data_IF_991095910473
#
_entry.id   IF_991095910473
#
_cell.length_a   1.000
_cell.length_b   1.000
_cell.length_c   1.000
_cell.angle_alpha   90.00
_cell.angle_beta   90.00
_cell.angle_gamma   90.00
#
_symmetry.space_group_name_H-M   'P 1'
#
loop_
_entity.id
_entity.type
_entity.pdbx_description
1 polymer ?
#
# COMPACT_ATOMS: atom_id res chain seq x y z
N UNK A 1 10.79 -9.26 14.56
CA UNK A 1 9.48 -9.54 13.94
C UNK A 1 9.41 -11.06 13.82
N UNK A 2 10.26 -11.64 13.09
CA UNK A 2 10.39 -13.20 12.93
C UNK A 2 10.96 -13.87 14.43
N UNK A 3 11.59 -13.36 14.90
CA UNK A 3 11.81 -14.12 16.71
C UNK A 3 10.15 -14.39 17.57
N UNK A 4 9.13 -13.57 16.81
CA UNK A 4 7.92 -13.46 17.76
C UNK A 4 7.07 -14.43 17.32
N UNK A 5 7.74 -15.71 16.41
CA UNK A 5 6.63 -16.63 15.60
C UNK A 5 5.22 -16.23 15.40
N UNK A 6 4.69 -15.45 14.10
CA UNK A 6 3.89 -15.15 13.87
C UNK A 6 3.41 -15.97 13.22
N UNK A 7 2.05 -16.33 12.70
CA UNK A 7 1.50 -16.86 12.36
C UNK A 7 1.02 -16.27 11.04
N UNK A 8 1.12 -15.42 10.94
CA UNK A 8 0.66 -14.03 9.61
C UNK A 8 0.90 -13.09 10.28
N UNK A 9 1.67 -11.83 9.18
CA UNK A 9 1.98 -10.56 8.95
C UNK A 9 1.09 -10.06 7.99
N UNK A 10 0.49 -8.79 8.88
CA UNK A 10 -0.28 -8.00 8.08
C UNK A 10 0.29 -6.61 7.81
N UNK A 11 0.59 -6.14 6.82
CA UNK A 11 1.41 -5.00 6.12
C UNK A 11 0.27 -4.08 5.35
N UNK A 12 0.27 -2.96 6.45
CA UNK A 12 -0.66 -1.78 6.53
C UNK A 12 -0.65 -0.60 4.72
N UNK A 13 0.29 -1.48 4.53
CA UNK A 13 1.12 -0.13 3.20
C UNK A 13 2.50 0.61 3.38
N UNK A 14 2.63 1.39 2.44
CA UNK A 14 3.92 2.29 2.40
C UNK A 14 5.33 1.15 2.47
N UNK A 15 4.88 0.18 1.54
CA UNK A 15 6.08 -1.10 1.23
C UNK A 15 7.19 -0.75 0.17
N UNK A 16 7.38 0.33 -0.48
CA UNK A 16 8.45 0.79 -1.52
C UNK A 16 8.54 2.44 -1.39
N UNK A 17 7.68 3.51 -0.43
CA UNK A 17 8.18 4.64 -0.50
C UNK A 17 8.42 5.56 -2.04
N UNK A 18 8.14 5.10 -3.09
CA UNK A 18 8.19 5.40 -4.42
C UNK A 18 8.72 6.66 -4.97
N UNK A 19 8.48 7.57 -3.65
CA UNK A 19 8.72 9.11 -3.95
C UNK A 19 9.78 9.40 -3.26
N UNK A 20 10.58 8.52 -2.46
CA UNK A 20 11.58 9.20 -1.70
C UNK A 20 13.11 8.72 -2.05
N UNK A 21 13.81 9.72 -2.82
CA UNK A 21 14.99 9.32 -3.06
C UNK A 21 16.11 8.62 -2.34
N UNK A 22 16.91 7.83 -1.72
CA UNK A 22 17.58 7.22 -1.32
C UNK A 22 19.09 8.23 -1.36
N UNK A 23 19.45 8.65 0.11
CA UNK A 23 20.95 8.79 0.17
C UNK A 23 21.79 7.60 0.23
N UNK A 24 22.85 8.00 -0.53
CA UNK A 24 24.10 6.81 -0.08
C UNK A 24 24.42 7.01 1.21
N UNK A 25 24.57 7.35 2.17
CA UNK A 25 24.44 7.34 3.68
C UNK A 25 24.13 8.45 4.07
N UNK A 26 23.04 8.00 5.47
CA UNK A 26 22.30 8.79 5.68
C UNK A 26 22.92 8.84 7.81
N UNK A 27 23.19 10.00 8.36
CA UNK A 27 23.17 9.70 9.80
C UNK A 27 21.89 9.43 10.43
N UNK A 28 21.93 8.12 10.57
CA UNK A 28 20.97 8.13 12.03
C UNK A 28 20.83 8.27 13.47
N UNK A 29 19.81 8.32 13.77
CA UNK A 29 19.91 8.59 15.55
C UNK A 29 21.23 7.55 15.86
N UNK A 30 21.79 8.45 17.05
CA UNK A 30 23.14 7.99 17.82
C UNK A 30 24.23 8.11 16.92
N UNK A 31 24.13 8.79 15.99
CA UNK A 31 25.25 9.74 15.11
C UNK A 31 26.06 8.86 14.39
N UNK A 32 25.12 7.21 14.06
CA UNK A 32 25.83 6.07 12.79
C UNK A 32 25.71 6.72 11.74
N UNK A 33 26.27 6.38 11.04
CA UNK A 33 26.08 6.44 9.64
C UNK A 33 25.84 5.14 8.70
N UNK A 34 24.84 5.58 8.46
CA UNK A 34 24.16 3.93 7.72
C UNK A 34 24.11 4.53 5.92
N UNK A 35 25.00 2.99 5.31
CA UNK A 35 25.17 3.10 4.11
C UNK A 35 24.54 2.36 3.18
N UNK A 36 23.66 2.82 2.44
CA UNK A 36 22.60 2.11 1.28
C UNK A 36 24.02 1.46 -0.08
N UNK A 37 23.20 0.64 0.11
CA UNK A 37 23.04 -0.10 -1.72
C UNK A 37 22.41 1.10 -2.34
N UNK A 38 22.87 1.71 -3.36
CA UNK A 38 21.92 2.72 -4.33
C UNK A 38 21.74 1.85 -5.21
N UNK A 39 20.37 2.14 -5.16
CA UNK A 39 19.64 1.15 -6.78
C UNK A 39 19.40 2.29 -7.39
N UNK A 40 19.27 2.43 -8.72
CA UNK A 40 18.99 3.46 -10.11
C UNK A 40 17.70 3.62 -9.61
N UNK A 41 16.80 2.77 -9.52
CA UNK A 41 15.16 2.70 -9.17
C UNK A 41 15.03 3.81 -7.87
N UNK A 42 15.66 3.92 -6.83
CA UNK A 42 15.95 5.05 -5.34
C UNK A 42 16.45 6.07 -5.83
N UNK A 43 17.21 6.45 -6.85
CA UNK A 43 17.87 7.84 -6.97
C UNK A 43 16.82 9.06 -6.92
N UNK A 44 15.53 8.57 -8.03
CA UNK A 44 14.31 10.05 -7.90
C UNK A 44 13.01 9.07 -7.55
N UNK A 45 12.15 10.11 -7.60
CA UNK A 45 10.91 9.44 -7.60
C UNK A 45 10.43 8.24 -8.76
N UNK A 46 10.10 7.19 -8.63
CA UNK A 46 9.53 6.05 -9.92
C UNK A 46 8.68 6.82 -10.20
N UNK A 47 8.77 6.68 -11.86
CA UNK A 47 7.85 7.19 -13.03
C UNK A 47 7.49 6.40 -13.93
N UNK A 48 8.09 5.31 -14.22
CA UNK A 48 7.54 4.17 -15.39
C UNK A 48 7.58 3.18 -14.25
N UNK A 49 6.77 1.96 -15.38
CA UNK A 49 6.64 0.50 -14.39
C UNK A 49 8.03 0.27 -13.60
N UNK A 50 9.16 0.35 -14.98
CA UNK A 50 10.44 -0.27 -14.28
C UNK A 50 11.12 0.32 -13.10
N UNK A 51 10.48 1.40 -12.80
CA UNK A 51 11.42 2.37 -11.63
C UNK A 51 10.24 1.63 -10.75
N UNK A 52 9.12 1.57 -10.70
CA UNK A 52 8.22 0.92 -9.30
C UNK A 52 8.65 -1.08 -8.97
N UNK A 53 9.03 -1.59 -10.27
CA UNK A 53 9.28 -2.68 -10.36
C UNK A 53 10.81 -2.65 -9.19
N UNK A 54 11.81 -1.60 -9.80
CA UNK A 54 13.07 -1.68 -8.93
C UNK A 54 12.96 -0.92 -7.34
N UNK A 55 11.90 -0.28 -7.50
CA UNK A 55 11.40 0.48 -6.04
C UNK A 55 11.03 -1.14 -4.79
N UNK A 56 10.46 -2.21 -5.66
CA UNK A 56 10.19 -3.48 -4.86
C UNK A 56 11.52 -4.12 -5.06
N UNK A 57 11.75 -4.20 -5.80
CA UNK A 57 13.20 -5.24 -5.96
C UNK A 57 14.49 -5.52 -5.18
N UNK A 58 14.89 -3.36 -4.85
CA UNK A 58 15.34 -3.20 -4.03
C UNK A 58 14.96 -3.12 -2.87
N UNK A 59 13.66 -3.70 -2.08
CA UNK A 59 13.60 -4.27 -0.75
C UNK A 59 14.26 -5.43 -0.61
N UNK A 60 13.89 -6.46 -1.75
CA UNK A 60 14.53 -7.76 -1.56
C UNK A 60 15.74 -7.57 -1.90
N UNK A 61 16.71 -6.97 -2.05
CA UNK A 61 18.48 -7.05 -1.45
C UNK A 61 18.37 -7.30 -0.26
N UNK A 62 17.56 -6.26 0.75
CA UNK A 62 17.66 -7.32 2.38
C UNK A 62 17.63 -8.58 3.00
N UNK A 63 18.78 -9.23 3.14
CA UNK A 63 18.58 -10.06 3.80
C UNK A 63 17.97 -10.84 5.07
N UNK A 64 17.27 -9.78 6.37
CA UNK A 64 16.09 -9.86 6.98
C UNK A 64 14.98 -9.79 6.48
N UNK A 65 14.50 -8.81 5.54
CA UNK A 65 13.70 -8.81 4.94
C UNK A 65 13.10 -10.13 4.42
N UNK A 66 14.00 -10.86 3.12
CA UNK A 66 13.70 -12.18 2.54
C UNK A 66 13.81 -13.51 3.13
N UNK A 67 14.51 -13.33 4.28
CA UNK A 67 14.07 -14.45 5.65
C UNK A 67 12.59 -14.29 6.50
N UNK A 68 12.37 -13.19 6.43
CA UNK A 68 11.01 -12.25 6.96
C UNK A 68 9.78 -13.44 6.01
N UNK A 69 10.19 -13.27 4.76
CA UNK A 69 9.66 -13.45 3.76
C UNK A 69 9.39 -14.70 3.38
N UNK A 70 10.14 -15.67 3.84
CA UNK A 70 10.73 -17.29 3.66
C UNK A 70 9.50 -17.85 4.72
N UNK A 71 9.65 -17.22 6.15
CA UNK A 71 8.54 -18.12 7.14
C UNK A 71 7.69 -17.45 7.11
N UNK A 72 6.96 -16.12 7.26
CA UNK A 72 5.42 -15.99 7.85
C UNK A 72 4.99 -15.83 6.43
N UNK A 73 4.15 -15.86 6.85
CA UNK A 73 2.76 -15.54 5.66
C UNK A 73 2.30 -14.04 5.90
N UNK A 74 2.59 -13.30 4.91
CA UNK A 74 1.94 -12.01 4.35
C UNK A 74 0.27 -11.74 3.56
N UNK A 75 0.09 -10.90 4.59
CA UNK A 75 -1.54 -10.03 4.09
C UNK A 75 -0.53 -9.08 3.73
N UNK A 76 -1.06 -8.38 2.04
CA UNK A 76 -0.60 -6.83 2.04
C UNK A 76 -1.51 -6.16 1.61
N UNK A 77 -1.80 -4.86 2.92
CA UNK A 77 -2.69 -3.88 2.07
C UNK A 77 -1.80 -2.85 1.46
N UNK A 78 -2.00 -1.64 0.47
CA UNK A 78 -1.05 -1.02 -0.36
C UNK A 78 -1.90 0.47 0.67
N UNK A 79 -1.20 1.14 0.22
CA UNK A 79 -1.19 3.01 0.73
C UNK A 79 -0.61 4.27 -0.61
N UNK A 80 -0.68 4.81 -0.47
CA UNK A 80 -0.60 6.45 -1.36
C UNK A 80 0.97 5.96 -1.77
N UNK A 81 2.26 5.21 -0.80
CA UNK A 81 3.41 4.92 -1.12
C UNK A 81 3.71 4.50 -1.82
N UNK A 82 2.84 3.09 -2.56
CA UNK A 82 3.09 2.49 -3.57
C UNK A 82 3.05 3.12 -4.88
N UNK A 83 2.36 4.57 -4.87
CA UNK A 83 2.30 5.58 -6.02
C UNK A 83 2.80 6.59 -5.71
N UNK A 84 2.51 7.10 -4.90
CA UNK A 84 3.45 9.18 -4.55
C UNK A 84 2.41 9.40 -3.35
N UNK A 85 3.49 10.25 -2.76
CA UNK A 85 2.75 10.26 -1.01
C UNK A 85 1.81 10.95 -1.32
N UNK A 86 0.78 10.82 -0.18
CA UNK A 86 -0.27 11.48 -0.01
C UNK A 86 -1.57 11.31 -1.37
N UNK A 87 -1.24 10.12 -2.50
CA UNK A 87 -2.09 9.88 -3.40
C UNK A 87 -3.53 10.01 -3.34
N UNK A 88 -3.92 10.58 -4.57
CA UNK A 88 -5.48 10.57 -4.40
C UNK A 88 -5.80 10.52 -6.20
N UNK A 89 -6.87 10.57 -6.83
CA UNK A 89 -7.08 10.55 -8.10
C UNK A 89 -7.06 12.20 -8.88
N UNK A 90 -7.00 13.00 -7.69
CA UNK A 90 -6.80 14.81 -8.15
C UNK A 90 -5.56 15.08 -7.68
N UNK A 91 -4.60 14.43 -7.55
CA UNK A 91 -3.06 14.97 -7.10
C UNK A 91 -2.29 16.05 -7.91
N UNK A 92 -2.40 16.91 -7.50
CA UNK A 92 -1.55 17.72 -9.10
C UNK A 92 -0.54 17.46 -8.55
N UNK A 93 0.52 17.23 -9.85
CA UNK A 93 1.60 16.74 -10.24
C UNK A 93 2.91 17.89 -10.11
N UNK A 94 2.04 19.25 -11.14
CA UNK A 94 2.53 20.27 -11.48
C UNK A 94 3.71 20.84 -10.62
N UNK A 95 3.44 21.21 -9.49
CA UNK A 95 4.69 21.67 -8.77
C UNK A 95 5.78 21.02 -8.25
N UNK A 96 5.95 19.78 -8.47
CA UNK A 96 6.93 18.76 -8.09
C UNK A 96 8.10 18.70 -9.11
N UNK A 97 8.83 19.29 -9.46
CA UNK A 97 9.91 19.39 -10.41
C UNK A 97 10.62 18.02 -10.97
N UNK A 98 10.87 17.35 -9.70
CA UNK A 98 11.40 16.17 -9.99
C UNK A 98 10.51 14.62 -10.97
N UNK A 99 9.25 15.33 -11.21
CA UNK A 99 8.57 14.59 -11.41
C UNK A 99 8.59 15.01 -13.19
N UNK A 100 8.88 14.34 -13.90
CA UNK A 100 8.70 14.58 -15.96
C UNK A 100 7.33 13.88 -15.72
N UNK A 101 6.75 12.93 -15.46
CA UNK A 101 5.39 12.72 -15.88
C UNK A 101 3.97 13.45 -14.84
N UNK A 102 3.41 13.72 -15.26
CA UNK A 102 3.15 14.92 -14.26
C UNK A 102 0.99 14.41 -14.28
N UNK A 103 0.86 13.46 -15.26
CA UNK A 103 -0.68 12.82 -15.18
C UNK A 103 0.00 11.88 -13.76
N UNK A 104 -0.80 11.83 -13.06
CA UNK A 104 -1.21 10.46 -12.00
C UNK A 104 -1.86 9.08 -12.15
N UNK A 105 -2.82 9.52 -13.14
CA UNK A 105 -3.45 8.16 -13.21
C UNK A 105 -1.85 7.16 -14.12
N UNK A 106 -0.68 8.07 -14.57
CA UNK A 106 -0.10 6.75 -15.29
C UNK A 106 0.57 6.63 -14.14
N UNK A 107 1.36 7.54 -13.24
CA UNK A 107 1.72 6.68 -12.11
C UNK A 107 0.71 5.46 -11.06
N UNK A 108 -0.35 5.69 -11.06
CA UNK A 108 -1.01 5.20 -10.69
C UNK A 108 -1.23 3.82 -11.46
N UNK A 109 -1.43 3.65 -12.54
CA UNK A 109 -0.97 2.62 -13.34
C UNK A 109 0.00 1.34 -13.29
N UNK A 110 1.23 2.41 -13.00
CA UNK A 110 2.86 1.60 -13.13
C UNK A 110 2.63 1.24 -11.94
N UNK A 111 2.32 2.21 -10.50
CA UNK A 111 2.33 1.56 -9.33
C UNK A 111 1.31 0.85 -8.61
N UNK A 112 0.46 0.35 -9.33
CA UNK A 112 -0.78 -0.57 -9.46
C UNK A 112 0.01 -2.25 -9.94
N UNK A 113 0.02 -1.87 -11.35
CA UNK A 113 1.25 -2.76 -11.78
C UNK A 113 2.03 -3.74 -11.11
N UNK A 114 2.74 -2.83 -10.66
CA UNK A 114 4.22 -2.94 -9.94
C UNK A 114 3.65 -4.03 -8.88
N UNK A 115 2.69 -3.21 -7.89
CA UNK A 115 2.03 -3.80 -6.29
C UNK A 115 1.95 -5.06 -6.55
N UNK A 116 1.05 -5.38 -8.16
CA UNK A 116 0.80 -6.75 -8.27
C UNK A 116 1.26 -8.13 -8.45
N UNK A 117 2.11 -7.27 -9.19
CA UNK A 117 3.69 -8.29 -9.16
C UNK A 117 4.15 -8.84 -8.20
N UNK A 118 4.60 -7.88 -7.43
CA UNK A 118 5.55 -8.16 -5.80
C UNK A 118 4.63 -8.70 -4.72
N UNK A 119 3.51 -8.31 -4.56
CA UNK A 119 2.65 -8.60 -3.40
C UNK A 119 1.93 -10.00 -3.59
N UNK A 120 1.93 -10.76 -2.70
CA UNK A 120 2.29 -12.74 -2.58
C UNK A 120 0.29 -12.25 -2.67
N UNK A 121 -0.31 -11.66 -3.25
CA UNK A 121 -1.81 -11.92 -2.84
C UNK A 121 -2.35 -12.62 -4.83
N UNK A 122 -3.35 -13.56 -4.51
CA UNK A 122 -4.01 -13.55 -6.56
C UNK A 122 -4.85 -12.62 -6.38
N UNK A 123 -5.06 -12.05 -7.54
CA UNK A 123 -5.89 -10.97 -8.38
C UNK A 123 -6.35 -11.61 -9.57
N UNK A 124 -6.08 -12.43 -10.01
CA UNK A 124 -6.84 -13.11 -11.59
C UNK A 124 -8.38 -13.44 -11.33
N UNK A 125 -8.46 -13.66 -10.12
CA UNK A 125 -10.26 -14.44 -10.19
C UNK A 125 -11.00 -13.47 -9.42
N UNK A 126 -10.17 -12.04 -9.13
CA UNK A 126 -11.06 -11.16 -8.53
C UNK A 126 -12.32 -10.41 -9.84
N UNK A 127 -13.86 -10.00 -9.50
CA UNK A 127 -14.72 -9.51 -10.70
C UNK A 127 -13.85 -8.51 -11.25
N UNK A 128 -12.66 -7.21 -10.84
CA UNK A 128 -11.98 -6.44 -11.21
C UNK A 128 -10.48 -6.75 -11.37
N UNK A 129 -10.00 -6.51 -12.46
CA UNK A 129 -8.61 -7.14 -12.80
C UNK A 129 -7.38 -6.89 -11.72
N UNK A 130 -8.10 -5.58 -11.01
CA UNK A 130 -6.82 -4.74 -10.56
C UNK A 130 -7.27 -4.48 -8.85
N UNK A 131 -8.17 -5.53 -8.21
CA UNK A 131 -8.96 -5.35 -7.31
C UNK A 131 -7.97 -5.89 -6.13
N UNK A 132 -7.72 -5.09 -5.07
CA UNK A 132 -7.01 -4.89 -4.23
C UNK A 132 -7.61 -5.63 -2.65
N UNK A 133 -9.08 -4.86 -2.31
CA UNK A 133 -9.86 -5.63 -1.14
C UNK A 133 -10.63 -6.77 -1.25
N UNK A 134 -9.59 -7.77 -0.28
CA UNK A 134 -10.29 -9.11 -0.16
C UNK A 134 -10.08 -9.50 1.13
N UNK A 135 -10.89 -10.34 1.16
CA UNK A 135 -10.92 -11.57 2.55
C UNK A 135 -10.27 -12.57 2.51
N UNK A 136 -9.56 -13.06 3.65
CA UNK A 136 -8.57 -14.10 3.81
C UNK A 136 -9.65 -14.93 4.87
N UNK A 137 -10.16 -15.67 5.33
CA UNK A 137 -10.46 -16.72 6.06
C UNK A 137 -9.33 -17.33 6.77
N UNK A 138 -9.47 -17.80 8.12
CA UNK A 138 -8.38 -19.11 9.06
C UNK A 138 -9.10 -19.77 9.70
N UNK A 139 -9.62 -20.56 8.66
CA UNK A 139 -10.28 -21.77 10.09
C UNK A 139 -11.79 -21.13 10.31
N UNK A 140 -12.21 -21.29 11.38
CA UNK A 140 -13.22 -20.77 11.86
C UNK A 140 -13.12 -19.72 13.72
N UNK A 141 -12.00 -19.47 12.93
CA UNK A 141 -10.94 -18.78 14.10
C UNK A 141 -10.82 -17.15 13.62
N UNK A 142 -10.68 -17.15 12.52
CA UNK A 142 -10.54 -15.58 11.79
C UNK A 142 -10.83 -15.00 10.72
N UNK A 143 -11.68 -14.15 10.32
CA UNK A 143 -11.47 -13.98 8.83
C UNK A 143 -11.00 -12.48 9.13
N UNK A 144 -9.81 -12.28 8.10
CA UNK A 144 -8.98 -10.68 7.91
C UNK A 144 -9.53 -9.66 6.59
N UNK A 145 -10.37 -9.01 6.84
CA UNK A 145 -11.00 -8.42 5.57
C UNK A 145 -10.23 -7.20 5.16
N UNK A 146 -8.95 -7.24 4.34
CA UNK A 146 -8.32 -6.36 3.91
C UNK A 146 -9.15 -5.37 2.57
N UNK A 147 -9.19 -3.80 3.38
CA UNK A 147 -9.71 -2.86 2.41
C UNK A 147 -9.03 -2.49 1.53
N UNK A 148 -9.06 -1.22 0.76
CA UNK A 148 -8.39 -0.52 -0.11
C UNK A 148 -9.11 1.04 -0.20
N UNK A 149 -8.36 1.97 0.72
CA UNK A 149 -8.67 3.65 0.76
C UNK A 149 -8.09 4.14 -0.02
N UNK A 150 -7.71 3.77 -1.24
CA UNK A 150 -7.17 4.93 -2.16
C UNK A 150 -7.70 4.33 -3.38
N UNK A 151 -7.81 3.29 -4.28
CA UNK A 151 -8.64 3.41 -5.26
C UNK A 151 -9.95 3.79 -5.78
N UNK A 152 -10.61 3.95 -4.35
CA UNK A 152 -12.12 4.50 -4.79
C UNK A 152 -12.43 5.98 -4.27
N UNK A 153 -11.06 6.67 -3.21
CA UNK A 153 -11.78 7.65 -2.59
C UNK A 153 -11.43 8.73 -3.74
N UNK A 154 -12.19 9.81 -3.05
CA UNK A 154 -12.04 11.66 -3.51
C UNK A 154 -10.58 11.79 -3.59
N UNK A 155 -11.03 13.27 -4.21
CA UNK A 155 -9.63 14.20 -3.65
C UNK A 155 -8.94 14.76 -2.54
N UNK A 156 -7.91 14.60 -2.08
CA UNK A 156 -7.10 15.55 -0.82
C UNK A 156 -7.89 16.52 -0.60
N UNK A 157 -8.17 17.18 0.60
CA UNK A 157 -8.63 18.66 0.63
C UNK A 157 -8.35 18.86 2.38
N UNK A 158 -8.67 19.95 2.76
CA UNK A 158 -8.59 19.86 4.59
C UNK A 158 -9.17 19.19 5.02
N UNK A 159 -10.08 18.36 4.72
CA UNK A 159 -10.98 17.40 5.82
C UNK A 159 -11.94 18.30 6.35
N UNK A 160 -12.32 19.47 5.79
CA UNK A 160 -13.39 20.03 6.94
C UNK A 160 -14.66 20.43 5.91
N UNK A 161 -14.89 19.20 5.04
CA UNK A 161 -17.07 19.27 4.63
C UNK A 161 -17.72 19.15 5.51
N UNK A 162 -18.95 19.76 5.76
CA UNK A 162 -19.82 19.55 6.50
C UNK A 162 -20.69 18.40 5.83
N UNK A 163 -21.07 18.09 4.92
CA UNK A 163 -21.62 17.43 4.19
C UNK A 163 -20.50 16.09 3.51
N UNK A 164 -21.63 14.97 3.32
CA UNK A 164 -21.02 14.08 2.99
C UNK A 164 -20.89 14.15 1.50
N UNK A 165 -20.10 13.62 0.21
CA UNK A 165 -20.74 13.98 -0.88
C UNK A 165 -19.14 12.86 -1.96
N UNK A 166 -18.78 12.86 -2.82
CA UNK A 166 -17.89 12.50 -3.88
C UNK A 166 -16.75 12.50 -3.29
N UNK A 167 -16.51 14.14 -2.42
CA UNK A 167 -15.03 14.96 -2.01
C UNK A 167 -14.77 14.19 -0.38
N UNK A 168 -15.73 13.70 -0.29
CA UNK A 168 -15.78 12.77 1.38
C UNK A 168 -15.37 11.22 1.32
N UNK A 169 -15.52 10.69 0.21
CA UNK A 169 -15.60 9.24 -0.29
C UNK A 169 -14.14 8.83 -0.13
N UNK A 170 -13.69 7.68 1.02
CA UNK A 170 -12.58 7.58 1.22
C UNK A 170 -12.79 5.40 0.88
N UNK A 171 -13.73 5.00 0.86
CA UNK A 171 -14.29 3.94 0.43
C UNK A 171 -14.93 3.89 -1.09
N UNK A 172 -15.42 3.05 -2.23
CA UNK A 172 -16.08 2.84 -3.42
C UNK A 172 -17.37 1.96 -2.21
N UNK A 173 -18.52 2.41 -2.75
CA UNK A 173 -19.95 1.63 -2.39
C UNK A 173 -20.12 0.32 -2.41
N UNK A 174 -19.35 -0.46 -3.60
CA UNK A 174 -19.15 -1.68 -4.04
C UNK A 174 -18.26 -2.43 -3.15
N UNK A 175 -17.24 -1.89 -2.14
CA UNK A 175 -16.57 -2.02 -1.09
C UNK A 175 -17.39 -1.73 0.00
N UNK A 176 -17.84 -0.73 0.16
CA UNK A 176 -18.87 -0.41 1.14
C UNK A 176 -20.23 -1.96 1.33
N UNK A 177 -20.03 -2.00 0.31
CA UNK A 177 -21.33 -3.71 0.51
C UNK A 177 -20.54 -4.80 0.39
N UNK A 178 -19.55 -4.78 -0.01
CA UNK A 178 -18.71 -6.26 -0.08
C UNK A 178 -18.38 -6.36 1.63
N UNK A 179 -18.00 -5.39 2.24
CA UNK A 179 -17.18 -5.53 3.14
C UNK A 179 -18.78 -5.93 4.58
N UNK A 180 -19.66 -4.94 4.18
CA UNK A 180 -21.27 -5.72 5.18
C UNK A 180 -21.92 -6.62 5.08
N UNK A 181 -21.51 -7.10 3.55
CA UNK A 181 -22.21 -8.37 3.36
C UNK A 181 -21.52 -9.26 4.42
N UNK A 182 -19.71 -8.89 3.90
CA UNK A 182 -18.95 -10.24 4.62
C UNK A 182 -19.30 -10.27 5.78
N UNK A 183 -19.07 -8.99 6.71
CA UNK A 183 -18.86 -9.09 8.23
C UNK A 183 -20.42 -9.93 8.84
N UNK A 184 -21.53 -9.10 7.83
CA UNK A 184 -22.66 -10.41 8.54
C UNK A 184 -22.75 -11.40 8.39
N UNK A 185 -22.08 -12.05 6.94
CA UNK A 185 -22.14 -13.17 6.38
C UNK A 185 -20.94 -13.91 7.33
N UNK A 186 -19.89 -13.30 8.08
CA UNK A 186 -18.96 -13.96 8.82
C UNK A 186 -19.22 -14.64 10.01
N UNK A 187 -18.99 -16.30 9.82
CA UNK A 187 -18.85 -16.86 11.89
C UNK A 187 -17.51 -17.11 12.18
N UNK A 188 -16.78 -16.38 11.98
CA UNK A 188 -15.72 -16.17 12.93
C UNK A 188 -16.11 -15.93 13.60
N UNK A 189 -15.02 -16.53 14.65
CA UNK A 189 -14.66 -16.37 16.30
C UNK A 189 -14.26 -14.27 16.27
N UNK A 190 -13.09 -14.14 15.51
CA UNK A 190 -12.65 -12.88 15.57
C UNK A 190 -12.29 -12.29 13.38
N UNK A 191 -12.80 -10.51 13.75
CA UNK A 191 -13.22 -10.24 12.34
C UNK A 191 -11.91 -9.08 12.26
N UNK A 192 -10.90 -9.18 11.80
CA UNK A 192 -9.84 -8.04 11.39
C UNK A 192 -10.30 -7.27 10.38
N UNK A 193 -10.53 -6.03 10.25
CA UNK A 193 -10.56 -4.71 9.52
C UNK A 193 -9.17 -4.26 9.16
N UNK A 194 -8.30 -5.02 8.05
CA UNK A 194 -7.38 -4.07 7.88
C UNK A 194 -7.43 -2.67 7.07
N UNK A 195 -6.86 -1.49 7.16
CA UNK A 195 -6.85 -0.38 7.07
C UNK A 195 -5.31 0.28 6.32
N UNK A 196 -5.37 0.79 5.41
CA UNK A 196 -4.22 1.56 4.91
C UNK A 196 -4.33 3.11 5.71
N UNK A 197 -5.33 3.43 6.24
CA UNK A 197 -5.58 4.71 6.96
C UNK A 197 -6.37 4.60 7.85
N UNK A 198 -5.78 5.96 8.73
CA UNK A 198 -6.40 5.42 10.29
C UNK A 198 -7.66 6.32 10.29
N UNK A 199 -8.48 5.58 11.30
CA UNK A 199 -9.94 5.88 11.21
C UNK A 199 -10.86 7.51 11.77
N UNK A 200 -9.21 7.57 12.78
CA UNK A 200 -8.97 8.74 13.79
C UNK A 200 -7.79 9.20 13.55
N UNK A 201 -7.44 10.37 13.81
CA UNK A 201 -6.18 11.19 14.20
C UNK A 201 -6.40 11.57 15.56
N UNK A 202 -5.44 11.21 16.24
CA UNK A 202 -5.72 12.20 18.35
C UNK A 202 -5.07 13.25 18.14
#
# INVERSE_FOLDING_TARGET
>A
MRQAEPDLFIHAGDTIYATTPLQAEKTVEGGQVWRNTLAPARTRPAQTLEEFRGCYSYNLLDEPLRRFNAEVAQVWNWSDHEVTNNWSPTKDLGPWSDYTEKQVGILQACGTRAFLEYAPMRWHAQDEAERIYRRIPYGPLLDVFVTDMRSYRGGNSSNLQARESTDTAYFGNAQVDWLLRGLKASRALWKIVSLDMPLGVM
#
